data_IF_214609578072
#
_entry.id   IF_214609578072
#
_cell.length_a   1.000
_cell.length_b   1.000
_cell.length_c   1.000
_cell.angle_alpha   90.00
_cell.angle_beta   90.00
_cell.angle_gamma   90.00
#
_symmetry.space_group_name_H-M   'P 1'
#
loop_
_entity.id
_entity.type
_entity.pdbx_description
1 polymer ?
#
# COMPACT_ATOMS: atom_id res chain seq x y z
N UNK A 1 11.10 -17.67 -3.53
CA UNK A 1 10.13 -17.29 -3.16
C UNK A 1 9.79 -15.49 -3.22
N UNK A 2 8.78 -15.22 -3.58
CA UNK A 2 8.56 -13.68 -4.00
C UNK A 2 7.90 -13.47 -2.92
N UNK A 3 8.46 -12.51 -1.98
CA UNK A 3 7.79 -12.05 -1.08
C UNK A 3 8.01 -10.19 -1.31
N UNK A 4 7.42 -9.60 0.32
CA UNK A 4 7.79 -8.11 0.67
C UNK A 4 9.14 -7.74 0.14
N UNK A 5 10.09 -8.17 0.27
CA UNK A 5 11.32 -8.08 0.51
C UNK A 5 11.69 -7.90 -0.68
N UNK A 6 11.11 -8.33 -1.77
CA UNK A 6 11.68 -8.31 -3.28
C UNK A 6 11.04 -7.10 -4.22
N UNK A 7 10.11 -5.94 -3.71
CA UNK A 7 9.64 -4.86 -3.98
C UNK A 7 9.18 -3.66 -3.02
N UNK A 8 9.34 -4.00 -1.74
CA UNK A 8 8.73 -3.25 -1.21
C UNK A 8 9.94 -2.60 -0.38
N UNK A 9 10.79 -3.44 -0.07
CA UNK A 9 12.58 -2.97 0.51
C UNK A 9 13.18 -3.02 -0.67
N UNK A 10 13.20 -3.12 -1.64
CA UNK A 10 14.18 -3.26 -2.64
C UNK A 10 13.30 -2.36 -4.30
N UNK A 11 14.82 -1.94 -4.72
CA UNK A 11 13.61 -1.49 -6.17
C UNK A 11 13.57 -2.54 -6.91
N UNK A 12 11.95 -2.84 -7.22
CA UNK A 12 12.01 -3.88 -8.02
C UNK A 12 12.91 -3.50 -9.47
N UNK A 13 12.06 -4.38 -10.49
CA UNK A 13 13.19 -4.20 -12.00
C UNK A 13 11.77 -3.36 -12.81
N UNK A 14 12.41 -2.20 -13.62
CA UNK A 14 11.36 -1.18 -14.25
C UNK A 14 10.76 -1.99 -15.26
N UNK A 15 10.25 -3.04 -14.87
CA UNK A 15 9.36 -3.46 -16.22
C UNK A 15 7.84 -4.12 -15.76
N UNK A 16 6.60 -3.29 -16.03
CA UNK A 16 5.51 -3.10 -14.92
C UNK A 16 4.85 -4.48 -14.98
N UNK A 17 5.13 -5.25 -16.08
CA UNK A 17 4.39 -7.10 -15.92
C UNK A 17 5.28 -7.46 -14.94
N UNK A 18 6.37 -7.42 -14.37
CA UNK A 18 7.12 -8.53 -13.68
C UNK A 18 6.62 -7.73 -12.33
N UNK A 19 6.97 -6.31 -12.18
CA UNK A 19 6.41 -5.72 -11.08
C UNK A 19 4.67 -6.58 -10.20
N UNK A 20 3.95 -6.33 -11.00
CA UNK A 20 2.39 -7.21 -11.45
C UNK A 20 2.79 -8.17 -10.58
N UNK A 21 3.21 -8.80 -11.33
CA UNK A 21 3.37 -10.77 -10.96
C UNK A 21 3.99 -11.03 -9.88
N UNK A 22 4.77 -10.16 -9.55
CA UNK A 22 5.70 -10.35 -7.86
C UNK A 22 4.84 -9.89 -7.06
N UNK A 23 4.35 -8.98 -7.02
CA UNK A 23 3.15 -8.13 -6.18
C UNK A 23 1.98 -9.19 -6.09
N UNK A 24 0.97 -9.61 -7.20
CA UNK A 24 0.39 -10.99 -7.39
C UNK A 24 0.73 -12.18 -6.39
N UNK A 25 1.92 -12.54 -7.07
CA UNK A 25 2.50 -14.05 -6.21
C UNK A 25 2.51 -13.90 -4.67
N UNK A 26 2.97 -12.29 -4.30
CA UNK A 26 3.31 -11.98 -2.56
C UNK A 26 2.08 -12.02 -1.75
N UNK A 27 0.73 -11.77 -2.86
CA UNK A 27 -0.76 -11.23 -2.08
C UNK A 27 -0.98 -12.64 -1.92
N UNK A 28 -1.02 -13.38 -3.15
CA UNK A 28 -1.49 -15.29 -2.87
C UNK A 28 -0.74 -16.31 -1.87
N UNK A 29 0.45 -15.80 -1.83
CA UNK A 29 1.32 -16.24 -0.96
C UNK A 29 0.51 -16.27 0.47
N UNK A 30 0.33 -14.88 0.65
CA UNK A 30 0.20 -13.81 1.59
C UNK A 30 -1.74 -14.61 2.07
N UNK A 31 -2.55 -15.09 1.27
CA UNK A 31 -3.79 -15.44 0.57
C UNK A 31 -4.47 -14.25 0.95
N UNK A 32 -4.02 -13.44 0.27
CA UNK A 32 -5.22 -12.33 -0.36
C UNK A 32 -5.42 -12.61 -1.41
N UNK A 33 -6.75 -13.28 -1.95
CA UNK A 33 -7.08 -13.60 -3.46
C UNK A 33 -7.82 -12.81 -4.25
N UNK A 34 -8.75 -11.78 -3.39
CA UNK A 34 -10.04 -11.28 -4.06
C UNK A 34 -9.56 -9.91 -4.42
N UNK A 35 -7.58 -9.67 -4.70
CA UNK A 35 -7.71 -8.63 -6.05
C UNK A 35 -6.40 -9.20 -6.67
N UNK A 36 -6.78 -8.61 -8.19
CA UNK A 36 -5.53 -9.09 -8.80
C UNK A 36 -4.91 -7.00 -9.46
N UNK A 37 -3.43 -7.25 -8.83
CA UNK A 37 -2.89 -6.10 -9.50
C UNK A 37 -2.25 -5.96 -10.68
N UNK A 38 -2.60 -4.59 -11.01
CA UNK A 38 -1.96 -4.28 -12.64
C UNK A 38 -1.14 -2.87 -12.17
N UNK A 39 0.14 -3.55 -12.26
CA UNK A 39 1.43 -2.18 -12.19
C UNK A 39 0.99 -1.03 -13.69
N UNK A 40 0.74 0.44 -13.12
CA UNK A 40 0.34 1.37 -13.79
C UNK A 40 1.60 2.58 -13.72
N UNK A 41 2.55 2.49 -12.75
CA UNK A 41 3.98 3.37 -12.72
C UNK A 41 4.88 2.39 -12.26
N UNK A 42 5.78 2.30 -13.35
CA UNK A 42 7.14 1.35 -12.79
C UNK A 42 8.39 2.01 -12.45
N UNK A 43 8.36 3.40 -11.92
CA UNK A 43 9.08 3.62 -11.20
C UNK A 43 8.87 4.27 -9.79
N UNK A 44 9.71 4.48 -8.98
CA UNK A 44 9.32 5.49 -7.59
C UNK A 44 8.52 6.18 -7.85
N UNK A 45 7.60 7.04 -6.95
CA UNK A 45 6.80 5.88 -5.90
C UNK A 45 6.04 4.91 -7.23
N UNK A 46 6.30 4.10 -7.16
CA UNK A 46 5.48 2.92 -7.99
C UNK A 46 4.26 2.75 -7.84
N UNK A 47 3.42 2.53 -8.77
CA UNK A 47 1.63 2.56 -8.18
C UNK A 47 1.39 0.77 -9.27
N UNK A 48 0.46 0.49 -8.36
CA UNK A 48 -0.63 -0.39 -8.84
C UNK A 48 -1.97 -0.10 -8.70
N UNK A 49 -2.98 -0.65 -9.45
CA UNK A 49 -4.55 -0.79 -9.50
C UNK A 49 -4.82 -2.10 -9.32
N UNK A 50 -5.57 -2.10 -8.29
CA UNK A 50 -6.60 -3.66 -8.19
C UNK A 50 -8.03 -3.59 -8.10
N UNK A 51 -9.01 -4.19 -8.77
CA UNK A 51 -9.97 -4.35 -8.29
C UNK A 51 -10.50 -4.91 -7.01
N UNK A 52 -11.62 -4.56 -6.61
CA UNK A 52 -11.87 -5.28 -5.31
C UNK A 52 -13.79 -5.59 -5.33
N UNK A 53 -14.03 -6.03 -5.77
CA UNK A 53 -15.53 -6.42 -6.35
C UNK A 53 -15.89 -5.46 -6.89
N UNK A 54 -15.91 -4.94 -7.91
CA UNK A 54 -15.86 -3.42 -8.66
C UNK A 54 -15.53 -2.48 -8.08
N UNK A 55 -14.86 -2.02 -6.90
CA UNK A 55 -14.46 -1.16 -6.75
C UNK A 55 -12.51 -0.92 -7.05
N UNK A 56 -12.75 0.33 -7.70
CA UNK A 56 -11.01 -0.01 -7.85
C UNK A 56 -10.26 0.51 -6.30
N UNK A 57 -8.97 0.19 -6.06
CA UNK A 57 -8.47 0.14 -5.16
C UNK A 57 -6.55 0.55 -5.86
N UNK A 58 -6.29 1.63 -5.00
CA UNK A 58 -4.74 1.63 -5.35
C UNK A 58 -3.93 1.08 -4.24
N UNK A 59 -2.68 0.53 -4.98
CA UNK A 59 -1.50 0.89 -4.10
C UNK A 59 -0.27 1.73 -4.58
N UNK A 60 0.67 2.17 -3.81
CA UNK A 60 2.00 2.49 -4.03
C UNK A 60 2.66 3.00 -3.23
N UNK A 61 3.84 2.85 -3.55
CA UNK A 61 5.03 2.34 -2.40
C UNK A 61 6.32 3.30 -3.02
N UNK A 62 6.83 3.89 -1.91
CA UNK A 62 8.25 4.14 -2.16
C UNK A 62 9.40 3.01 -1.62
N UNK A 63 10.29 2.39 -2.53
CA UNK A 63 10.95 1.10 -1.95
C UNK A 63 11.69 1.66 -0.49
N UNK A 64 12.13 0.94 0.47
CA UNK A 64 12.32 1.28 1.70
C UNK A 64 11.99 2.69 2.56
N UNK A 65 10.40 3.29 2.09
CA UNK A 65 10.07 4.08 2.94
C UNK A 65 9.13 4.09 3.14
N UNK A 66 7.99 3.74 1.91
CA UNK A 66 6.75 3.55 2.57
C UNK A 66 5.77 2.99 1.52
N UNK A 67 4.88 2.48 1.99
CA UNK A 67 3.41 2.22 1.07
C UNK A 67 2.37 3.09 1.69
N UNK A 68 1.18 2.84 0.41
CA UNK A 68 -0.05 3.03 1.12
C UNK A 68 -0.91 2.36 0.24
N UNK A 69 -2.26 2.30 0.85
CA UNK A 69 -3.69 1.58 0.24
C UNK A 69 -4.32 2.89 0.16
N UNK A 70 -5.20 2.46 -1.08
CA UNK A 70 -6.07 3.91 -1.25
C UNK A 70 -7.51 3.18 -1.84
N UNK A 71 -8.69 3.08 -0.94
CA UNK A 71 -9.99 2.87 -1.26
C UNK A 71 -10.64 3.26 -0.69
N UNK A 72 -12.42 1.95 -0.98
CA UNK A 72 -13.65 2.34 -0.73
C UNK A 72 -13.44 2.18 0.97
N UNK A 73 -13.84 2.84 1.79
CA UNK A 73 -14.20 2.32 3.34
C UNK A 73 -15.38 1.21 3.21
N UNK A 74 -14.87 -0.35 3.04
CA UNK A 74 -15.67 -1.37 3.07
C UNK A 74 -14.90 -2.40 3.98
N UNK A 75 -15.45 -3.24 4.49
CA UNK A 75 -15.03 -4.52 4.89
C UNK A 75 -14.07 -5.28 4.24
N UNK A 76 -14.50 -5.16 2.93
CA UNK A 76 -13.26 -5.66 2.32
C UNK A 76 -12.33 -5.56 1.85
N UNK A 77 -12.25 -3.91 1.87
CA UNK A 77 -11.06 -2.90 1.90
C UNK A 77 -10.53 -3.31 3.76
N UNK A 78 -10.73 -3.02 3.90
CA UNK A 78 -10.15 -3.69 5.67
C UNK A 78 -9.35 -4.90 6.03
N UNK A 79 -9.95 -6.19 4.93
CA UNK A 79 -9.64 -7.38 5.00
C UNK A 79 -8.37 -6.81 4.54
N UNK A 80 -8.43 -6.26 3.26
CA UNK A 80 -7.11 -6.39 2.37
C UNK A 80 -6.01 -5.59 3.20
N UNK A 81 -6.51 -4.26 3.98
CA UNK A 81 -5.25 -3.95 4.71
C UNK A 81 -4.69 -4.68 6.32
N UNK A 82 -5.51 -5.71 6.38
CA UNK A 82 -5.31 -6.49 7.37
C UNK A 82 -4.49 -7.67 7.35
N UNK A 83 -4.68 -7.53 5.98
CA UNK A 83 -3.90 -8.81 5.12
C UNK A 83 -2.40 -8.66 5.21
N UNK A 84 -2.34 -7.03 4.34
CA UNK A 84 -0.65 -6.34 4.26
C UNK A 84 -0.15 -6.41 5.71
N UNK A 85 -1.28 -6.11 6.87
CA UNK A 85 -0.51 -5.67 7.51
C UNK A 85 0.16 -6.90 8.53
N UNK A 86 -0.80 -8.06 8.31
CA UNK A 86 -0.22 -9.31 8.82
C UNK A 86 0.70 -10.28 8.53
N UNK A 87 0.38 -10.81 7.02
CA UNK A 87 0.65 -11.04 6.07
C UNK A 87 1.85 -10.89 5.26
N UNK A 88 1.71 -9.79 4.70
CA UNK A 88 2.67 -9.00 3.90
C UNK A 88 3.94 -8.56 4.42
N UNK A 89 3.93 -7.80 5.43
CA UNK A 89 4.58 -6.79 5.86
C UNK A 89 5.04 -7.05 7.61
N UNK A 90 4.10 -7.93 7.91
CA UNK A 90 4.53 -8.19 9.20
C UNK A 90 4.33 -7.13 10.08
N UNK A 91 3.58 -6.06 10.36
CA UNK A 91 3.57 -4.50 10.61
C UNK A 91 2.54 -4.06 10.46
N UNK A 92 1.96 -3.00 11.92
CA UNK A 92 0.59 -2.19 11.41
C UNK A 92 0.56 -1.16 10.84
N UNK A 93 -0.11 -0.58 9.82
CA UNK A 93 -0.10 0.56 9.16
C UNK A 93 0.21 1.65 10.27
N UNK A 94 0.88 2.32 10.08
CA UNK A 94 1.72 3.85 10.82
C UNK A 94 0.44 4.85 11.22
N UNK A 95 -0.51 4.98 9.93
CA UNK A 95 -1.47 6.20 9.92
C UNK A 95 -2.97 6.04 8.97
N UNK A 96 -3.32 6.45 9.15
CA UNK A 96 -4.70 6.65 8.27
C UNK A 96 -5.07 7.80 8.30
N UNK A 97 -6.21 7.93 6.49
CA UNK A 97 -6.26 10.00 6.45
C UNK A 97 -7.35 9.32 5.24
N UNK A 98 -8.55 10.22 5.12
CA UNK A 98 -8.83 10.74 3.67
C UNK A 98 -8.41 11.10 2.53
N UNK A 99 -8.34 10.86 1.43
CA UNK A 99 -7.79 11.45 0.40
C UNK A 99 -8.99 12.73 -0.53
N UNK A 100 -8.15 13.33 -0.89
CA UNK A 100 -9.19 14.44 -1.69
C UNK A 100 -10.72 13.58 -2.39
N UNK A 101 -10.37 12.67 -2.69
CA UNK A 101 -11.23 11.81 -3.94
C UNK A 101 -11.99 11.01 -2.83
N UNK A 102 -11.89 11.69 -1.54
CA UNK A 102 -12.82 10.67 -0.21
C UNK A 102 -12.41 9.35 -0.11
N UNK A 103 -11.37 8.34 -0.20
CA UNK A 103 -11.14 7.41 -0.17
C UNK A 103 -10.43 7.05 0.82
N UNK A 104 -10.36 6.22 1.59
CA UNK A 104 -10.01 5.71 2.81
C UNK A 104 -8.48 5.42 2.40
N UNK A 105 -7.50 5.80 3.00
CA UNK A 105 -6.10 5.49 3.40
C UNK A 105 -5.09 4.99 4.52
N UNK A 106 -4.75 3.86 4.11
CA UNK A 106 -3.65 3.36 5.15
C UNK A 106 -2.24 3.11 4.53
N UNK A 107 -1.14 3.68 5.02
CA UNK A 107 -0.12 3.87 5.29
C UNK A 107 1.16 3.04 5.96
N UNK A 108 1.78 2.33 5.78
CA UNK A 108 3.00 1.69 6.50
C UNK A 108 4.23 2.41 6.31
N UNK A 109 4.74 2.79 6.96
CA UNK A 109 6.09 3.28 7.16
C UNK A 109 7.06 2.45 7.45
N UNK A 110 8.22 2.27 6.10
CA UNK A 110 9.70 1.62 6.86
C UNK A 110 10.18 2.97 7.99
N UNK A 111 11.19 2.30 8.37
CA UNK A 111 12.01 2.94 9.66
C UNK A 111 12.40 4.44 10.06
N UNK A 112 11.90 4.68 8.86
CA UNK A 112 12.34 6.47 8.21
C UNK A 112 10.76 6.89 8.50
N UNK A 113 9.56 6.41 9.31
CA UNK A 113 8.43 7.41 8.81
C UNK A 113 8.20 8.56 9.98
N UNK A 114 9.57 9.31 10.64
CA UNK A 114 9.00 11.02 10.93
C UNK A 114 8.99 11.35 9.78
N UNK A 115 9.89 11.20 8.81
CA UNK A 115 9.98 12.09 7.68
C UNK A 115 8.27 12.29 7.25
N UNK A 116 8.15 11.22 6.61
CA UNK A 116 6.84 10.93 5.76
C UNK A 116 5.40 11.39 6.40
N UNK A 117 5.84 11.00 8.11
CA UNK A 117 4.47 12.01 9.09
C UNK A 117 4.62 13.34 8.61
N UNK A 118 5.62 14.09 8.75
CA UNK A 118 5.76 15.64 8.44
C UNK A 118 5.27 16.13 7.19
N UNK A 119 5.62 15.08 6.03
CA UNK A 119 5.00 15.67 4.62
C UNK A 119 3.52 15.44 4.91
N UNK A 120 2.83 14.34 5.31
CA UNK A 120 1.35 14.19 5.33
C UNK A 120 0.39 15.35 6.21
N UNK A 121 1.11 16.45 7.19
CA UNK A 121 0.89 16.89 7.98
C UNK A 121 0.64 18.53 7.21
N UNK A 122 1.53 18.59 6.57
CA UNK A 122 1.39 19.89 5.40
C UNK A 122 1.12 19.62 4.26
N UNK A 123 0.49 18.83 3.73
CA UNK A 123 -0.58 18.16 2.39
C UNK A 123 -1.50 18.88 2.70
N UNK A 124 -2.48 19.50 2.11
CA UNK A 124 -3.56 20.06 1.99
C UNK A 124 -4.98 19.35 1.45
N UNK A 125 -4.18 17.62 0.66
CA UNK A 125 -4.72 16.86 0.10
C UNK A 125 -5.32 15.85 1.33
N UNK A 126 -4.72 15.54 2.18
CA UNK A 126 -5.12 14.48 3.79
C UNK A 126 -5.85 15.59 4.36
N UNK A 127 -6.90 14.35 4.64
CA UNK A 127 -8.12 14.60 5.40
C UNK A 127 -7.94 14.18 6.48
N UNK A 128 -8.54 14.04 8.17
CA UNK A 128 -8.51 13.50 9.24
C UNK A 128 -7.49 12.86 9.39
N UNK A 129 -6.39 13.02 8.97
CA UNK A 129 -5.02 12.51 9.42
C UNK A 129 -4.80 12.15 10.89
N UNK A 130 -5.09 10.21 10.77
CA UNK A 130 -4.73 10.07 12.35
C UNK A 130 -3.67 9.23 12.50
N UNK A 131 -2.74 8.95 13.62
CA UNK A 131 -2.05 7.45 13.59
C UNK A 131 -2.48 6.47 14.51
N UNK A 132 -2.00 5.17 14.04
CA UNK A 132 -2.84 4.05 13.87
C UNK A 132 -1.76 3.42 15.37
N UNK A 133 -0.15 3.15 14.72
CA UNK A 133 0.77 2.68 15.96
C UNK A 133 1.32 3.65 16.51
N UNK A 134 1.26 3.26 18.00
CA UNK A 134 2.11 3.53 18.64
C UNK A 134 3.77 3.16 18.70
N UNK A 135 4.54 3.85 18.43
CA UNK A 135 5.90 3.67 18.20
C UNK A 135 6.11 2.65 19.31
#
# INVERSE_FOLDING_TARGET
MTNASTWFYTQPEPIPYLIAERINNTFWSARIVDVYWQCTRAEAPYQCVGDLHGDAIRMEWEPGEWLLLAGPETEAFHQIMDGISQRVLARPAAVTYRNRQGQQVYEWHAAAGNRRWNELQGDPTVLELKRLSKA
#
